data_IF_628099284842
#
_entry.id   IF_628099284842
#
_cell.length_a   1.000
_cell.length_b   1.000
_cell.length_c   1.000
_cell.angle_alpha   90.00
_cell.angle_beta   90.00
_cell.angle_gamma   90.00
#
_symmetry.space_group_name_H-M   'P 1'
#
loop_
_entity.id
_entity.type
_entity.pdbx_description
1 polymer ?
#
# COMPACT_ATOMS: atom_id res chain seq x y z
N UNK A 1 15.15 9.02 -12.93
CA UNK A 1 13.62 9.46 -13.68
C UNK A 1 13.52 9.58 -11.87
N UNK A 2 13.28 11.19 -12.02
CA UNK A 2 13.01 11.77 -10.70
C UNK A 2 11.43 11.52 -10.07
N UNK A 3 11.46 11.18 -8.87
CA UNK A 3 10.18 10.66 -8.08
C UNK A 3 9.00 11.61 -8.11
N UNK A 4 7.92 11.69 -9.55
CA UNK A 4 6.99 12.17 -9.64
C UNK A 4 6.03 12.51 -7.95
N UNK A 5 5.98 11.68 -7.73
CA UNK A 5 5.41 11.74 -5.67
C UNK A 5 6.22 13.15 -5.22
N UNK A 6 7.31 13.48 -5.08
CA UNK A 6 8.15 14.43 -4.80
C UNK A 6 7.84 15.89 -5.34
N UNK A 7 7.21 15.51 -6.63
CA UNK A 7 6.75 16.88 -7.23
C UNK A 7 5.35 17.00 -6.99
N UNK A 8 4.84 16.46 -6.40
CA UNK A 8 3.11 16.49 -5.86
C UNK A 8 3.12 17.95 -5.40
N UNK A 9 3.59 18.28 -4.18
CA UNK A 9 3.57 19.49 -3.80
C UNK A 9 3.73 20.55 -4.02
N UNK A 10 4.81 20.80 -4.81
CA UNK A 10 5.50 21.21 -6.02
C UNK A 10 4.09 21.92 -7.38
N UNK A 11 3.71 20.98 -7.59
CA UNK A 11 2.47 20.85 -8.79
C UNK A 11 1.77 21.54 -8.14
N UNK A 12 1.08 21.34 -6.57
CA UNK A 12 0.12 22.28 -6.11
C UNK A 12 0.60 23.76 -6.01
N UNK A 13 1.68 24.14 -5.84
CA UNK A 13 1.99 25.61 -5.49
C UNK A 13 2.19 26.33 -6.74
N UNK A 14 2.34 25.59 -7.78
CA UNK A 14 2.43 26.15 -9.22
C UNK A 14 0.68 25.97 -9.65
N UNK A 15 -0.34 25.45 -9.23
CA UNK A 15 -1.33 25.84 -9.79
C UNK A 15 -1.99 26.75 -8.59
N UNK A 16 -1.58 26.94 -7.64
CA UNK A 16 -2.13 28.19 -6.68
C UNK A 16 -1.50 29.62 -6.79
N UNK A 17 -0.57 29.27 -7.34
CA UNK A 17 -0.13 30.72 -8.06
C UNK A 17 -0.49 31.00 -9.37
N UNK A 18 -0.86 30.38 -9.96
CA UNK A 18 -1.53 30.42 -11.38
C UNK A 18 -2.89 30.49 -11.37
N UNK A 19 -3.46 30.39 -10.32
CA UNK A 19 -5.20 30.47 -9.72
C UNK A 19 -5.11 32.20 -9.06
N UNK A 20 -4.47 31.88 -8.11
CA UNK A 20 -4.03 33.54 -7.41
C UNK A 20 -3.53 35.00 -8.31
N UNK A 21 -2.59 34.65 -9.68
CA UNK A 21 -2.37 35.72 -10.69
C UNK A 21 -3.51 36.14 -11.28
N UNK A 22 -4.04 34.78 -11.72
CA UNK A 22 -5.59 34.72 -12.48
C UNK A 22 -6.71 35.77 -12.11
N UNK A 23 -6.78 35.55 -10.62
CA UNK A 23 -8.18 35.53 -9.35
C UNK A 23 -7.72 37.16 -9.39
N UNK A 24 -6.42 37.96 -8.97
CA UNK A 24 -6.10 38.78 -8.62
C UNK A 24 -6.07 39.56 -10.52
N UNK A 25 -5.52 39.48 -11.31
CA UNK A 25 -5.65 40.01 -12.76
C UNK A 25 -7.10 40.54 -13.33
N UNK A 26 -8.12 39.72 -12.74
CA UNK A 26 -9.65 39.89 -12.89
C UNK A 26 -10.17 40.86 -11.70
N UNK A 27 -9.87 40.38 -10.84
CA UNK A 27 -10.13 41.69 -9.73
C UNK A 27 -9.79 42.86 -10.06
N UNK A 28 -8.12 43.40 -10.15
CA UNK A 28 -8.00 44.74 -10.36
C UNK A 28 -8.80 44.89 -11.26
N UNK A 29 -8.46 44.40 -12.62
CA UNK A 29 -9.54 44.91 -13.83
C UNK A 29 -11.15 44.99 -14.15
N UNK A 30 -11.44 44.65 -13.00
CA UNK A 30 -12.99 44.71 -12.24
C UNK A 30 -13.02 45.84 -11.33
N UNK A 31 -12.71 46.15 -10.35
CA UNK A 31 -12.26 47.31 -9.73
C UNK A 31 -11.50 48.59 -10.20
N UNK A 32 -10.82 48.50 -11.40
CA UNK A 32 -10.57 49.74 -11.99
C UNK A 32 -12.00 50.03 -13.05
N UNK A 33 -12.63 49.09 -13.44
CA UNK A 33 -13.52 49.42 -14.11
C UNK A 33 -14.86 49.64 -13.29
N UNK A 34 -15.59 49.52 -11.96
CA UNK A 34 -16.75 49.61 -11.22
C UNK A 34 -15.96 50.89 -10.51
N UNK A 35 -14.89 51.03 -9.49
CA UNK A 35 -14.39 52.23 -8.61
C UNK A 35 -13.98 53.85 -9.85
N UNK A 36 -14.03 53.35 -11.31
CA UNK A 36 -13.04 54.57 -12.07
C UNK A 36 -13.36 55.75 -11.25
N UNK A 37 -14.87 56.32 -10.68
CA UNK A 37 -14.88 57.88 -10.34
C UNK A 37 -14.07 57.77 -9.02
N UNK A 38 -13.98 57.12 -8.17
CA UNK A 38 -13.39 56.98 -6.57
C UNK A 38 -11.57 57.08 -7.43
N UNK A 39 -11.02 55.89 -7.95
CA UNK A 39 -9.59 55.89 -9.13
C UNK A 39 -9.60 57.60 -9.49
N UNK A 40 -9.98 58.33 -10.36
CA UNK A 40 -10.14 59.58 -10.43
C UNK A 40 -9.91 60.62 -9.61
N UNK A 41 -10.78 60.20 -8.55
CA UNK A 41 -10.41 61.51 -7.43
C UNK A 41 -8.95 61.31 -6.82
N UNK A 42 -8.38 59.85 -6.37
CA UNK A 42 -6.90 59.87 -6.20
C UNK A 42 -6.48 58.64 -6.34
N UNK A 43 -5.79 58.96 -7.89
CA UNK A 43 -5.13 57.69 -8.76
C UNK A 43 -4.54 56.75 -7.59
N UNK A 44 -3.42 57.25 -7.56
CA UNK A 44 -2.04 56.94 -6.55
C UNK A 44 -2.34 55.96 -5.64
N UNK A 45 -3.42 56.66 -4.80
CA UNK A 45 -3.99 55.79 -3.76
C UNK A 45 -4.66 54.52 -4.07
N UNK A 46 -5.61 54.80 -4.92
CA UNK A 46 -6.71 53.72 -5.48
C UNK A 46 -5.27 52.50 -5.81
N UNK A 47 -4.69 53.09 -6.67
CA UNK A 47 -4.09 52.20 -7.68
C UNK A 47 -2.88 51.04 -6.35
N UNK A 48 -2.24 51.72 -5.59
CA UNK A 48 -1.46 51.53 -4.24
C UNK A 48 -2.37 50.47 -3.53
N UNK A 49 -3.69 50.85 -3.06
CA UNK A 49 -4.71 50.06 -2.33
C UNK A 49 -4.60 48.83 -3.21
N UNK A 50 -5.37 49.12 -4.41
CA UNK A 50 -5.61 47.26 -4.95
C UNK A 50 -4.14 46.33 -5.01
N UNK A 51 -3.06 46.75 -5.27
CA UNK A 51 -1.97 46.32 -5.30
C UNK A 51 -1.46 45.92 -4.16
N UNK A 52 -1.78 46.62 -2.87
CA UNK A 52 -1.61 46.27 -1.72
C UNK A 52 -2.20 45.18 -1.28
N UNK A 53 -3.82 45.24 -1.51
CA UNK A 53 -4.57 43.81 -0.93
C UNK A 53 -4.37 42.84 -2.49
N UNK A 54 -4.21 42.61 -3.03
CA UNK A 54 -3.46 41.84 -4.01
C UNK A 54 -2.13 41.27 -4.28
N UNK A 55 -1.28 41.83 -3.63
CA UNK A 55 0.11 41.28 -3.08
C UNK A 55 -0.45 40.74 -1.29
N UNK A 56 -0.91 41.30 -0.44
CA UNK A 56 -1.40 40.51 0.58
C UNK A 56 -2.73 39.14 0.61
N UNK A 57 -3.18 39.25 -0.11
CA UNK A 57 -3.93 37.99 -0.75
C UNK A 57 -3.44 36.94 -1.45
N UNK A 58 -2.27 37.03 -2.50
CA UNK A 58 -1.41 36.22 -3.12
C UNK A 58 -0.63 35.42 -1.80
N UNK A 59 0.13 36.48 -1.07
CA UNK A 59 0.82 36.06 0.12
C UNK A 59 0.55 34.85 1.22
N UNK A 60 -0.78 35.40 1.73
CA UNK A 60 -2.44 34.81 2.44
C UNK A 60 -2.30 33.47 1.84
N UNK A 61 -2.28 33.15 0.68
CA UNK A 61 -3.11 31.97 -0.42
C UNK A 61 -1.70 31.04 -0.13
N UNK A 62 -1.07 31.62 -0.72
CA UNK A 62 0.15 31.01 -0.71
C UNK A 62 0.94 30.46 0.50
N UNK A 63 1.09 30.99 1.63
CA UNK A 63 1.29 30.54 3.22
C UNK A 63 0.39 29.31 3.00
N UNK A 64 -0.97 29.54 3.24
CA UNK A 64 -1.90 28.86 3.63
C UNK A 64 -1.51 27.26 2.74
N UNK A 65 -1.69 27.40 1.33
CA UNK A 65 -1.25 26.26 0.36
C UNK A 65 0.28 25.45 0.80
N UNK A 66 1.36 26.10 1.35
CA UNK A 66 2.40 25.66 1.84
C UNK A 66 2.12 24.64 3.12
N UNK A 67 1.03 25.52 4.03
CA UNK A 67 0.54 25.14 5.38
C UNK A 67 0.02 23.77 4.97
N UNK A 68 -1.04 23.50 4.55
CA UNK A 68 -1.57 22.88 3.73
C UNK A 68 -1.23 21.28 3.67
N UNK A 69 0.10 21.68 2.63
CA UNK A 69 0.80 20.53 1.67
C UNK A 69 1.66 20.05 3.15
N UNK A 70 1.90 20.47 3.80
CA UNK A 70 2.73 20.07 5.37
C UNK A 70 1.83 19.08 5.99
N UNK A 71 0.50 19.63 6.41
CA UNK A 71 -0.18 18.97 7.53
C UNK A 71 -0.88 17.92 6.85
N UNK A 72 -0.69 17.82 5.50
CA UNK A 72 -1.73 16.83 4.43
C UNK A 72 -0.50 15.75 3.78
N UNK A 73 0.35 15.73 4.71
CA UNK A 73 2.07 15.00 3.98
C UNK A 73 1.58 14.77 2.71
N UNK A 74 1.29 15.39 1.84
CA UNK A 74 1.03 14.95 0.23
C UNK A 74 1.77 14.86 -0.52
N UNK A 75 3.00 14.88 -0.16
CA UNK A 75 3.92 13.85 -1.35
C UNK A 75 4.23 12.62 -0.30
N UNK A 76 3.74 12.05 0.17
CA UNK A 76 4.06 10.96 0.70
C UNK A 76 2.89 10.01 0.83
N UNK A 77 1.59 10.95 0.88
CA UNK A 77 0.44 10.60 0.28
C UNK A 77 0.54 10.20 -1.15
N UNK A 78 1.17 11.22 -1.92
CA UNK A 78 1.39 10.77 -3.12
C UNK A 78 2.28 9.42 -3.46
N UNK A 79 3.82 8.97 -3.00
CA UNK A 79 4.00 8.56 -2.94
C UNK A 79 3.25 6.72 -2.76
N UNK A 80 2.89 7.20 -2.12
CA UNK A 80 1.88 5.28 -1.30
C UNK A 80 0.91 5.43 -2.97
N UNK A 81 0.61 6.16 -3.17
CA UNK A 81 -0.55 6.11 -4.48
C UNK A 81 0.52 5.79 -5.84
N UNK A 82 1.45 6.15 -6.05
CA UNK A 82 2.76 5.81 -7.23
C UNK A 82 2.91 4.41 -7.02
N UNK A 83 3.73 4.23 -5.48
CA UNK A 83 4.05 2.53 -5.48
C UNK A 83 2.90 1.77 -5.97
N UNK A 84 1.31 2.16 -5.36
CA UNK A 84 0.30 1.29 -5.71
C UNK A 84 -0.20 1.68 -6.98
N UNK A 85 -0.23 2.17 -7.92
CA UNK A 85 -0.42 2.07 -9.30
C UNK A 85 0.85 1.32 -9.88
N UNK A 86 2.03 1.01 -9.59
CA UNK A 86 2.86 0.00 -10.25
C UNK A 86 2.76 -1.21 -9.94
N UNK A 87 2.28 -1.75 -8.45
CA UNK A 87 2.37 -3.24 -8.45
C UNK A 87 1.18 -3.45 -8.08
N UNK A 88 0.20 -2.60 -7.95
CA UNK A 88 -1.33 -3.19 -8.23
C UNK A 88 -1.60 -3.58 -9.77
N UNK A 89 -1.06 -4.86 -10.43
CA UNK A 89 -1.82 -5.43 -11.43
C UNK A 89 -3.45 -6.05 -11.44
N UNK A 90 -4.30 -5.12 -10.79
CA UNK A 90 -6.31 -5.49 -10.12
C UNK A 90 -6.97 -4.44 -11.26
N UNK A 91 -7.85 -5.36 -12.33
CA UNK A 91 -8.46 -4.70 -13.35
C UNK A 91 -9.20 -3.63 -12.27
N UNK A 92 -9.80 -3.95 -10.91
CA UNK A 92 -10.75 -3.47 -10.08
C UNK A 92 -9.77 -3.44 -8.86
N UNK A 93 -9.49 -2.25 -8.20
CA UNK A 93 -9.16 -2.34 -6.73
C UNK A 93 -9.91 -2.26 -5.99
N UNK A 94 -10.24 -3.18 -4.99
CA UNK A 94 -10.59 -3.58 -3.99
C UNK A 94 -10.80 -1.93 -3.21
N UNK A 95 -12.48 -1.88 -2.52
CA UNK A 95 -12.80 -1.00 -2.17
C UNK A 95 -13.38 -1.48 -0.57
N UNK A 96 -13.47 -1.07 0.72
CA UNK A 96 -14.29 -0.81 1.40
C UNK A 96 -15.93 -1.41 0.84
N UNK A 97 -16.34 -2.38 1.51
CA UNK A 97 -18.28 -2.88 1.51
C UNK A 97 -18.95 -2.16 1.76
N UNK A 98 -18.36 -1.38 2.79
CA UNK A 98 -19.42 -1.19 4.30
C UNK A 98 -19.56 -2.13 4.59
N UNK A 99 -19.89 -3.48 4.37
CA UNK A 99 -19.90 -4.53 5.82
C UNK A 99 -18.13 -4.84 6.74
N UNK A 100 -18.33 -4.43 7.86
CA UNK A 100 -17.28 -4.50 8.19
C UNK A 100 -16.77 -5.85 8.68
N UNK A 101 -17.58 -7.30 8.74
CA UNK A 101 -17.03 -8.71 8.68
C UNK A 101 -16.13 -8.78 7.05
N UNK A 102 -16.83 -8.66 5.82
CA UNK A 102 -16.16 -8.50 4.78
C UNK A 102 -15.30 -7.80 4.13
N UNK A 103 -14.93 -6.72 5.22
CA UNK A 103 -13.49 -5.73 4.67
C UNK A 103 -12.62 -6.59 5.62
N UNK A 104 -13.23 -6.93 6.64
CA UNK A 104 -12.04 -7.75 7.90
C UNK A 104 -11.88 -8.99 7.41
N UNK A 105 -12.68 -9.71 7.27
CA UNK A 105 -11.97 -10.87 6.40
C UNK A 105 -11.75 -10.93 5.13
N UNK A 106 -11.67 -10.02 4.72
CA UNK A 106 -10.56 -9.65 3.73
C UNK A 106 -9.03 -9.32 3.69
N UNK A 107 -8.95 -8.97 4.79
CA UNK A 107 -7.83 -8.68 5.71
C UNK A 107 -7.39 -9.66 6.15
N UNK A 108 -7.77 -10.58 7.19
CA UNK A 108 -7.46 -11.73 7.82
C UNK A 108 -7.10 -13.12 6.65
N UNK A 109 -8.04 -12.71 5.52
CA UNK A 109 -7.50 -13.72 4.56
C UNK A 109 -6.03 -14.19 4.15
N UNK A 110 -4.96 -13.54 3.91
CA UNK A 110 -3.89 -13.29 3.54
C UNK A 110 -3.30 -13.98 4.73
N UNK A 111 -3.57 -13.60 6.05
CA UNK A 111 -2.73 -14.35 7.28
C UNK A 111 -3.59 -16.12 7.33
N UNK A 112 -4.20 -16.11 7.31
CA UNK A 112 -5.19 -17.68 7.26
C UNK A 112 -4.46 -18.48 6.50
N UNK A 113 -4.30 -18.16 5.01
CA UNK A 113 -3.60 -18.62 3.88
C UNK A 113 -1.95 -18.93 4.60
N UNK A 114 -1.01 -18.38 4.54
CA UNK A 114 0.15 -18.19 5.16
C UNK A 114 0.26 -19.34 6.26
N UNK A 115 -0.83 -19.52 7.45
CA UNK A 115 -0.78 -20.37 8.68
C UNK A 115 -1.08 -21.71 7.79
N UNK A 116 -2.48 -21.58 7.22
CA UNK A 116 -2.55 -22.36 6.32
C UNK A 116 -1.37 -23.64 5.17
N UNK A 117 -1.05 -22.87 4.84
CA UNK A 117 0.18 -23.29 3.87
C UNK A 117 1.50 -23.62 4.35
N UNK A 118 1.92 -23.25 5.68
CA UNK A 118 2.74 -23.89 6.85
C UNK A 118 1.70 -24.95 7.34
N UNK A 119 0.83 -25.34 8.02
CA UNK A 119 0.41 -26.04 8.60
C UNK A 119 0.36 -27.85 7.32
N UNK A 120 0.31 -26.98 6.28
CA UNK A 120 0.20 -28.37 5.09
C UNK A 120 1.82 -28.52 4.71
N UNK A 121 2.98 -27.75 5.29
CA UNK A 121 3.61 -27.65 4.84
C UNK A 121 4.62 -28.83 6.00
N UNK A 122 4.34 -28.55 7.37
CA UNK A 122 4.86 -29.33 8.28
C UNK A 122 4.01 -30.72 8.42
N UNK A 123 2.96 -30.91 8.27
CA UNK A 123 1.58 -31.83 8.14
C UNK A 123 2.49 -33.12 6.83
N UNK A 124 2.83 -32.38 6.00
CA UNK A 124 3.70 -33.19 4.62
C UNK A 124 5.55 -33.58 5.16
N UNK A 125 5.76 -32.90 5.92
CA UNK A 125 7.25 -33.36 6.35
C UNK A 125 7.26 -34.53 7.30
N UNK A 126 5.85 -34.32 8.47
CA UNK A 126 5.72 -35.24 9.24
C UNK A 126 4.88 -36.69 8.50
N UNK A 127 4.33 -36.58 7.84
CA UNK A 127 3.88 -37.60 7.30
C UNK A 127 5.15 -38.50 6.04
N UNK A 128 6.04 -37.67 5.45
CA UNK A 128 7.08 -38.52 5.01
C UNK A 128 7.62 -39.15 6.35
N UNK A 129 8.46 -38.76 7.01
CA UNK A 129 9.07 -39.36 8.67
C UNK A 129 8.39 -40.93 9.36
N UNK A 130 6.87 -40.88 8.86
CA UNK A 130 6.25 -41.28 9.80
C UNK A 130 5.76 -42.99 8.29
N UNK A 131 5.86 -42.31 6.95
CA UNK A 131 6.01 -42.99 5.62
C UNK A 131 7.96 -43.78 5.74
N UNK A 132 8.64 -43.08 6.31
CA UNK A 132 9.81 -43.76 6.22
C UNK A 132 9.98 -45.01 7.33
N UNK A 133 9.53 -44.31 8.61
CA UNK A 133 9.05 -45.31 9.50
C UNK A 133 8.43 -46.25 9.51
N UNK A 134 7.91 -46.48 8.79
CA UNK A 134 6.91 -47.59 8.46
C UNK A 134 7.42 -48.55 7.21
N UNK A 135 7.94 -47.90 6.56
CA UNK A 135 9.03 -48.66 5.71
C UNK A 135 9.88 -49.76 6.35
N UNK A 136 11.01 -48.36 7.38
CA UNK A 136 12.04 -49.62 8.07
C UNK A 136 11.57 -50.77 9.11
N UNK A 137 9.95 -50.92 9.88
CA UNK A 137 9.14 -51.50 10.12
C UNK A 137 8.99 -52.66 9.73
N UNK A 138 8.48 -52.09 8.06
CA UNK A 138 8.58 -53.49 7.32
C UNK A 138 9.54 -54.40 6.83
N UNK A 139 10.86 -53.46 6.53
CA UNK A 139 11.82 -54.21 6.82
C UNK A 139 12.26 -55.03 8.03
N UNK A 140 12.19 -54.22 9.21
CA UNK A 140 12.37 -55.10 9.95
C UNK A 140 11.76 -56.24 10.32
N UNK A 141 10.34 -56.14 10.28
CA UNK A 141 9.18 -57.33 10.10
C UNK A 141 9.96 -58.12 9.17
N UNK A 142 10.66 -58.31 7.77
CA UNK A 142 10.59 -59.28 7.16
C UNK A 142 11.74 -60.38 8.09
N UNK A 143 12.80 -59.18 8.03
CA UNK A 143 13.96 -60.31 8.72
C UNK A 143 13.58 -60.82 9.71
N UNK A 144 12.79 -60.56 10.56
CA UNK A 144 12.44 -61.43 11.80
C UNK A 144 11.47 -63.05 11.42
N UNK A 145 10.70 -62.69 9.88
CA UNK A 145 10.01 -63.56 9.88
C UNK A 145 10.77 -64.83 9.00
N UNK A 146 11.79 -64.30 8.48
CA UNK A 146 12.99 -64.81 8.38
C UNK A 146 14.27 -65.66 9.04
N UNK A 147 14.78 -64.68 9.80
CA UNK A 147 15.36 -65.62 11.19
C UNK A 147 14.49 -67.01 11.59
N UNK A 148 13.15 -66.48 12.17
CA UNK A 148 11.81 -67.57 12.66
C UNK A 148 11.96 -68.86 11.46
N UNK A 149 11.80 -68.45 10.20
CA UNK A 149 11.81 -69.84 8.96
C UNK A 149 13.47 -70.58 9.49
N UNK A 150 14.00 -69.39 9.42
CA UNK A 150 15.68 -70.31 9.46
C UNK A 150 15.95 -71.14 10.55
N UNK A 151 15.34 -70.86 11.54
CA UNK A 151 15.24 -71.49 12.99
C UNK A 151 14.38 -72.61 13.39
N UNK A 152 13.65 -72.26 12.17
CA UNK A 152 12.49 -73.55 12.09
C UNK A 152 12.89 -74.80 11.40
N UNK A 153 13.54 -74.02 10.51
CA UNK A 153 14.24 -75.28 9.86
C UNK A 153 14.96 -76.15 10.07
N UNK A 154 16.20 -74.95 11.44
CA UNK A 154 17.08 -76.13 12.10
C UNK A 154 16.83 -76.71 12.76
N UNK A 155 15.52 -76.31 13.68
CA UNK A 155 14.95 -77.38 15.22
C UNK A 155 14.68 -78.35 14.11
N UNK A 156 13.58 -78.76 12.78
CA UNK A 156 13.62 -79.50 11.68
C UNK A 156 14.94 -80.85 12.03
N UNK A 157 15.59 -79.85 11.40
CA UNK A 157 16.99 -80.95 11.13
C UNK A 157 17.58 -81.56 12.48
N UNK A 158 17.68 -80.98 13.55
CA UNK A 158 17.93 -81.89 14.69
C UNK A 158 16.95 -82.32 15.54
N UNK A 159 15.87 -82.26 15.20
CA UNK A 159 14.81 -83.64 15.70
C UNK A 159 14.47 -84.95 14.96
N UNK A 160 16.12 -84.62 13.71
CA UNK A 160 16.02 -85.50 12.44
C UNK A 160 17.41 -86.70 12.42
N UNK A 161 18.32 -86.13 13.75
CA UNK A 161 19.78 -86.39 14.64
C UNK A 161 19.31 -87.36 15.51
#
# INVERSE_FOLDING_TARGET
MEDRASLAGEKLLNATERITDTLSSYFSAKLTKSCGKLRNLDTQWFDSAVANGVEEFKRESMSQIVKLIEDMEVSKKAAIIEAANRTCAVKRSWRPSGNPEEDTNALIYDMEKEHRDLLVSESSKLYRVLRSKADELKVARRSEEQSLEFIEALAKTLDRV
#
